data_IF_118836180892
#
_entry.id   IF_118836180892
#
_cell.length_a   1.000
_cell.length_b   1.000
_cell.length_c   1.000
_cell.angle_alpha   90.00
_cell.angle_beta   90.00
_cell.angle_gamma   90.00
#
_symmetry.space_group_name_H-M   'P 1'
#
loop_
_entity.id
_entity.type
_entity.pdbx_description
1 polymer ?
#
# COMPACT_ATOMS: atom_id res chain seq x y z
N UNK A 1 6.58 22.67 -9.63
CA UNK A 1 6.55 21.04 -9.59
C UNK A 1 6.38 20.73 -10.95
N UNK A 2 7.45 19.14 -11.03
CA UNK A 2 7.44 18.83 -12.52
C UNK A 2 6.56 17.92 -12.75
N UNK A 3 5.56 17.48 -13.56
CA UNK A 3 5.16 16.73 -14.36
C UNK A 3 5.72 16.01 -15.24
N UNK A 4 5.82 14.66 -15.88
CA UNK A 4 6.67 13.77 -17.04
C UNK A 4 4.92 13.51 -17.98
N UNK A 5 4.88 14.26 -19.44
CA UNK A 5 3.81 13.30 -20.11
C UNK A 5 4.08 12.94 -21.42
N UNK A 6 3.76 11.83 -21.26
CA UNK A 6 3.71 11.37 -23.21
C UNK A 6 2.58 11.39 -23.73
N UNK A 7 2.09 12.18 -24.83
CA UNK A 7 0.95 11.90 -25.86
C UNK A 7 0.94 11.50 -26.88
N UNK A 8 0.32 10.35 -28.00
CA UNK A 8 0.05 10.43 -28.75
C UNK A 8 -1.10 11.26 -29.34
N UNK A 9 -0.41 11.40 -30.78
CA UNK A 9 -1.68 12.62 -31.26
C UNK A 9 -1.63 12.41 -33.06
N UNK A 10 -2.74 12.67 -33.41
CA UNK A 10 -2.42 13.08 -35.20
C UNK A 10 -1.72 14.19 -35.23
N UNK A 11 -0.99 13.82 -36.46
CA UNK A 11 0.10 15.03 -36.86
C UNK A 11 -0.35 15.39 -38.31
N UNK A 12 -0.76 16.55 -38.24
CA UNK A 12 -1.01 17.27 -39.90
C UNK A 12 -0.22 18.21 -40.19
N UNK A 13 0.28 18.59 -41.43
CA UNK A 13 1.41 19.95 -41.76
C UNK A 13 1.55 21.06 -41.14
N UNK A 14 0.38 21.16 -40.51
CA UNK A 14 0.09 22.65 -40.44
C UNK A 14 -0.51 22.77 -38.89
N UNK A 15 -0.40 21.63 -38.15
CA UNK A 15 -0.89 21.45 -36.49
C UNK A 15 0.37 21.97 -35.80
N UNK A 16 0.04 22.67 -34.57
CA UNK A 16 1.03 23.17 -33.76
C UNK A 16 0.16 22.51 -32.54
N UNK A 17 1.12 21.02 -32.31
CA UNK A 17 0.84 20.31 -31.09
C UNK A 17 1.05 21.38 -30.06
N UNK A 18 2.50 22.43 -30.04
CA UNK A 18 3.03 22.87 -28.70
C UNK A 18 1.48 24.41 -28.52
N UNK A 19 1.26 25.10 -29.67
CA UNK A 19 0.21 25.63 -29.22
C UNK A 19 -1.37 25.20 -28.56
N UNK A 20 -1.62 23.51 -29.00
CA UNK A 20 -2.50 23.27 -28.48
C UNK A 20 -2.06 23.14 -27.28
N UNK A 21 -1.25 22.54 -26.50
CA UNK A 21 -1.13 22.56 -25.20
C UNK A 21 -0.98 23.61 -24.11
N UNK A 22 -0.54 24.79 -24.58
CA UNK A 22 -0.71 26.11 -24.32
C UNK A 22 -2.27 26.19 -24.55
N UNK A 23 -2.88 26.19 -24.97
CA UNK A 23 -4.43 26.56 -25.12
C UNK A 23 -4.71 25.83 -23.92
N UNK A 24 -5.14 24.63 -23.87
CA UNK A 24 -5.53 23.74 -22.72
C UNK A 24 -4.84 23.81 -21.51
N UNK A 25 -3.65 24.32 -21.40
CA UNK A 25 -2.82 24.57 -20.06
C UNK A 25 -3.60 25.99 -19.46
N UNK A 26 -3.58 27.43 -20.72
CA UNK A 26 -4.46 28.43 -20.16
C UNK A 26 -5.89 28.40 -20.00
N UNK A 27 -6.37 27.51 -20.69
CA UNK A 27 -7.77 27.54 -20.15
C UNK A 27 -8.18 26.37 -18.60
N UNK A 28 -7.45 25.86 -18.59
CA UNK A 28 -7.38 25.25 -16.98
C UNK A 28 -6.99 26.22 -16.23
N UNK A 29 -6.16 26.86 -16.49
CA UNK A 29 -5.51 28.07 -15.45
C UNK A 29 -6.89 29.47 -15.19
N UNK A 30 -7.76 29.63 -16.26
CA UNK A 30 -8.63 31.15 -16.52
C UNK A 30 -9.05 31.66 -15.42
N UNK A 31 -9.12 30.50 -14.06
CA UNK A 31 -9.65 31.14 -13.09
C UNK A 31 -8.77 31.99 -12.21
N UNK A 32 -7.34 32.32 -12.58
CA UNK A 32 -6.09 33.04 -11.62
C UNK A 32 -5.76 34.00 -12.43
N UNK A 33 -6.26 33.69 -13.19
CA UNK A 33 -5.82 35.94 -14.22
C UNK A 33 -4.42 36.24 -13.92
N UNK A 34 -3.47 35.39 -13.56
CA UNK A 34 -1.84 35.67 -12.96
C UNK A 34 -0.97 35.67 -13.57
N UNK A 35 -1.66 34.90 -14.72
CA UNK A 35 -0.32 34.14 -15.64
C UNK A 35 -0.39 34.82 -17.37
N UNK A 36 0.43 35.43 -17.78
CA UNK A 36 0.34 35.75 -19.22
C UNK A 36 0.90 34.73 -20.15
N UNK A 37 0.98 34.23 -21.30
CA UNK A 37 1.02 33.48 -22.14
C UNK A 37 2.76 33.16 -22.48
N UNK A 38 3.60 34.15 -22.05
CA UNK A 38 4.94 33.69 -22.06
C UNK A 38 5.07 33.01 -21.24
N UNK A 39 4.48 33.00 -19.59
CA UNK A 39 4.43 32.54 -18.61
C UNK A 39 4.00 30.95 -18.65
N UNK A 40 3.07 30.70 -19.57
CA UNK A 40 2.23 29.72 -19.44
C UNK A 40 3.06 28.51 -20.74
N UNK A 41 3.62 29.36 -21.63
CA UNK A 41 4.34 28.44 -22.58
C UNK A 41 6.32 28.00 -21.68
N UNK A 42 6.20 28.79 -21.09
CA UNK A 42 7.39 28.31 -20.32
C UNK A 42 7.33 27.06 -19.15
N UNK A 43 6.12 27.16 -18.41
CA UNK A 43 5.76 26.02 -18.39
C UNK A 43 5.70 24.61 -18.45
N UNK A 44 5.73 24.85 -20.53
CA UNK A 44 5.67 23.39 -20.94
C UNK A 44 6.95 22.99 -21.52
N UNK A 45 7.50 22.12 -21.49
CA UNK A 45 8.90 21.56 -21.75
C UNK A 45 9.04 20.69 -22.83
N UNK A 46 8.82 20.61 -24.06
CA UNK A 46 9.17 19.63 -24.55
C UNK A 46 10.60 18.93 -24.72
N UNK A 47 10.33 17.83 -24.25
CA UNK A 47 11.42 16.56 -23.91
C UNK A 47 11.69 16.27 -25.66
N UNK A 48 10.96 15.24 -26.20
CA UNK A 48 11.27 14.00 -26.94
C UNK A 48 10.56 13.77 -28.15
N UNK A 49 10.71 13.69 -29.29
CA UNK A 49 9.28 13.65 -30.36
C UNK A 49 10.13 12.20 -31.30
N UNK A 50 9.02 11.57 -31.38
CA UNK A 50 9.10 10.45 -32.41
C UNK A 50 7.83 10.29 -33.15
N UNK A 51 8.85 10.77 -34.59
CA UNK A 51 7.46 10.39 -35.97
C UNK A 51 7.46 9.18 -36.15
N UNK A 52 6.12 8.54 -36.35
CA UNK A 52 5.05 7.77 -36.60
C UNK A 52 5.38 7.20 -38.49
N UNK A 53 4.59 6.97 -38.72
CA UNK A 53 4.33 6.27 -39.98
C UNK A 53 3.39 7.46 -40.75
N UNK A 54 3.63 8.52 -42.01
CA UNK A 54 2.91 8.92 -43.15
C UNK A 54 1.21 7.96 -43.13
N UNK A 55 0.05 8.26 -43.06
CA UNK A 55 -0.79 7.98 -44.01
C UNK A 55 -1.48 8.76 -44.53
N UNK A 56 -2.98 8.41 -45.19
CA UNK A 56 -3.64 9.05 -46.14
C UNK A 56 -4.92 8.79 -45.63
N UNK A 57 -5.96 9.57 -45.10
CA UNK A 57 -6.93 9.24 -44.98
C UNK A 57 -7.75 8.66 -45.99
N UNK A 58 -9.25 8.55 -45.83
CA UNK A 58 -10.14 8.46 -47.20
C UNK A 58 -10.16 9.89 -48.16
N UNK A 59 -10.00 10.90 -47.67
CA UNK A 59 -10.21 12.50 -48.23
C UNK A 59 -8.68 12.74 -48.50
N UNK A 60 -7.93 12.21 -48.39
CA UNK A 60 -6.67 11.82 -49.10
C UNK A 60 -5.76 12.74 -48.24
N UNK A 61 -6.42 13.33 -47.28
CA UNK A 61 -5.35 13.89 -46.16
C UNK A 61 -4.28 12.99 -45.55
N UNK A 62 -2.85 14.18 -45.79
CA UNK A 62 -1.83 13.10 -45.09
C UNK A 62 -1.83 13.52 -43.91
N UNK A 63 -1.12 12.47 -43.08
CA UNK A 63 -1.51 12.73 -41.16
C UNK A 63 -0.29 11.43 -41.28
N UNK A 64 0.25 11.90 -39.90
CA UNK A 64 0.99 10.81 -39.12
C UNK A 64 0.92 10.93 -37.81
N UNK A 65 1.04 9.52 -37.23
CA UNK A 65 0.55 9.57 -35.85
C UNK A 65 2.20 9.71 -34.94
N UNK A 66 1.95 11.21 -33.85
CA UNK A 66 3.30 11.58 -33.35
C UNK A 66 2.93 11.14 -32.07
N UNK A 67 4.22 10.67 -31.25
CA UNK A 67 4.68 10.91 -29.63
C UNK A 67 5.38 11.94 -29.64
N UNK A 68 4.53 12.57 -28.49
CA UNK A 68 5.46 13.37 -27.94
C UNK A 68 5.77 13.83 -26.46
N UNK A 69 6.61 13.75 -25.88
CA UNK A 69 7.04 13.76 -24.30
C UNK A 69 7.26 15.39 -24.14
N UNK A 70 6.57 15.29 -23.00
CA UNK A 70 6.64 17.21 -22.52
C UNK A 70 6.96 16.78 -20.85
N UNK A 71 7.03 18.11 -20.45
CA UNK A 71 7.42 18.26 -18.67
C UNK A 71 6.52 19.59 -18.52
N UNK A 72 5.43 19.13 -17.69
CA UNK A 72 4.51 20.67 -16.98
C UNK A 72 5.59 20.74 -16.13
N UNK A 73 5.89 22.55 -16.07
CA UNK A 73 6.53 22.62 -14.67
C UNK A 73 5.76 23.69 -14.54
N UNK A 74 4.61 23.19 -13.19
CA UNK A 74 3.63 24.26 -12.35
C UNK A 74 4.37 25.31 -11.25
N UNK A 75 4.11 26.61 -11.17
CA UNK A 75 4.64 27.07 -10.05
C UNK A 75 4.07 26.49 -8.41
N UNK A 76 3.97 26.90 -7.34
CA UNK A 76 4.33 26.55 -6.14
C UNK A 76 2.63 27.11 -5.49
N UNK A 77 2.72 28.43 -6.02
CA UNK A 77 0.83 28.94 -5.82
C UNK A 77 -0.22 28.58 -6.80
N UNK A 78 -0.04 27.54 -7.50
CA UNK A 78 -1.30 27.14 -8.04
C UNK A 78 -1.85 25.88 -7.30
N UNK A 79 -3.21 26.18 -7.53
CA UNK A 79 -4.16 24.76 -7.19
C UNK A 79 -3.80 23.70 -7.70
N UNK A 80 -2.53 23.14 -7.49
CA UNK A 80 -1.82 21.73 -8.33
C UNK A 80 -2.76 20.54 -8.27
N UNK A 81 -3.46 20.54 -7.46
CA UNK A 81 -4.71 19.29 -7.54
C UNK A 81 -5.31 19.16 -8.60
N UNK A 82 -6.25 20.36 -8.72
CA UNK A 82 -7.39 20.48 -9.80
C UNK A 82 -6.63 21.01 -11.05
N UNK A 83 -6.03 21.71 -10.93
CA UNK A 83 -5.25 21.87 -12.11
C UNK A 83 -4.65 20.59 -13.03
N UNK A 84 -4.07 19.96 -12.49
CA UNK A 84 -3.33 18.45 -12.94
C UNK A 84 -4.86 17.98 -13.70
N UNK A 85 -5.47 17.59 -12.72
CA UNK A 85 -6.79 16.57 -12.62
C UNK A 85 -7.77 16.91 -14.35
N UNK A 86 -7.29 18.38 -14.04
CA UNK A 86 -8.62 19.03 -15.39
C UNK A 86 -7.48 19.25 -16.25
N UNK A 87 -6.22 19.76 -16.14
CA UNK A 87 -5.91 19.42 -17.28
C UNK A 87 -5.12 18.34 -17.94
N UNK A 88 -5.03 17.20 -17.39
CA UNK A 88 -5.37 15.48 -18.00
C UNK A 88 -7.18 15.55 -18.49
N UNK A 89 -7.80 15.48 -17.48
CA UNK A 89 -9.03 15.64 -18.45
C UNK A 89 -9.35 16.55 -19.61
N UNK A 90 -9.25 17.71 -19.38
CA UNK A 90 -9.18 18.49 -21.03
C UNK A 90 -8.19 17.82 -22.56
N UNK A 91 -6.84 17.07 -22.20
CA UNK A 91 -6.05 17.29 -23.04
C UNK A 91 -6.54 15.41 -23.53
N UNK A 92 -7.37 14.84 -23.23
CA UNK A 92 -8.16 13.62 -23.54
C UNK A 92 -9.18 13.96 -24.29
N UNK A 93 -10.07 14.96 -24.30
CA UNK A 93 -10.97 15.25 -24.82
C UNK A 93 -10.40 16.22 -26.06
N UNK A 94 -9.01 16.50 -25.88
CA UNK A 94 -8.82 17.83 -27.31
C UNK A 94 -8.31 17.37 -28.61
N UNK A 95 -8.72 17.40 -29.85
CA UNK A 95 -8.41 16.97 -31.27
C UNK A 95 -6.84 17.65 -31.06
N UNK A 96 -6.33 17.23 -31.25
CA UNK A 96 -5.78 16.02 -32.33
C UNK A 96 -4.80 14.80 -31.19
N UNK A 97 -5.39 14.86 -29.96
CA UNK A 97 -4.83 14.01 -28.96
C UNK A 97 -5.58 12.78 -29.24
N UNK A 98 -5.28 11.93 -29.03
CA UNK A 98 -5.04 10.42 -28.96
C UNK A 98 -5.52 9.47 -27.72
N UNK A 99 -4.23 9.77 -27.10
CA UNK A 99 -3.74 9.38 -26.11
C UNK A 99 -2.91 9.99 -25.32
N UNK A 100 -2.79 9.88 -23.74
CA UNK A 100 -2.41 10.81 -22.60
C UNK A 100 -1.88 9.97 -21.40
N UNK A 101 -0.32 9.67 -21.52
CA UNK A 101 0.45 8.74 -20.33
C UNK A 101 0.89 10.18 -19.50
N UNK A 102 1.06 9.93 -18.05
CA UNK A 102 1.77 10.46 -17.31
C UNK A 102 3.01 9.59 -16.92
N UNK A 103 3.87 10.14 -16.54
CA UNK A 103 5.12 9.05 -15.71
C UNK A 103 5.39 9.76 -14.30
N UNK A 104 6.00 10.56 -14.31
CA UNK A 104 6.60 11.39 -12.78
C UNK A 104 5.09 12.21 -12.71
N UNK A 105 4.84 11.75 -11.48
CA UNK A 105 3.47 12.59 -10.81
C UNK A 105 4.27 13.22 -9.22
N UNK A 106 4.65 14.16 -8.78
CA UNK A 106 5.17 14.33 -7.51
C UNK A 106 3.94 14.61 -6.58
N UNK A 107 2.35 14.55 -7.05
CA UNK A 107 1.54 14.70 -5.88
C UNK A 107 1.57 13.27 -5.77
N UNK A 108 1.01 12.29 -6.67
CA UNK A 108 1.07 10.51 -6.31
C UNK A 108 2.19 9.88 -5.43
N UNK A 109 3.05 10.69 -5.85
CA UNK A 109 4.57 10.48 -4.87
C UNK A 109 4.54 10.54 -3.66
N UNK A 110 4.01 12.02 -3.57
CA UNK A 110 3.95 12.68 -2.11
C UNK A 110 2.51 11.51 -1.46
N UNK A 111 1.82 11.76 -1.79
CA UNK A 111 0.65 10.69 -1.15
C UNK A 111 0.80 9.53 -1.29
N UNK A 112 1.58 8.53 -1.60
CA UNK A 112 1.65 7.07 -1.60
C UNK A 112 3.60 7.17 -0.29
N UNK A 113 4.01 8.18 -0.10
CA UNK A 113 4.95 8.00 0.59
C UNK A 113 4.10 8.25 1.86
N UNK A 114 3.11 9.33 1.99
CA UNK A 114 2.30 9.64 3.30
C UNK A 114 1.98 8.13 3.84
N UNK A 115 1.02 7.59 2.85
CA UNK A 115 0.29 6.00 3.10
C UNK A 115 1.36 4.50 3.41
N UNK A 116 2.47 4.83 2.94
CA UNK A 116 3.76 4.59 3.27
C UNK A 116 4.26 4.70 4.70
N UNK A 117 4.23 5.73 5.10
CA UNK A 117 4.77 6.37 6.26
C UNK A 117 3.44 5.88 7.69
N UNK A 118 2.06 5.74 7.13
CA UNK A 118 1.14 5.39 7.91
C UNK A 118 1.11 3.78 7.83
N UNK A 119 1.03 2.90 7.23
CA UNK A 119 1.25 1.56 6.93
C UNK A 119 2.57 0.88 7.46
N UNK A 120 3.61 1.75 7.18
CA UNK A 120 4.74 1.09 8.26
C UNK A 120 4.58 1.31 10.09
N UNK A 121 4.12 2.51 10.04
CA UNK A 121 3.62 2.56 11.90
C UNK A 121 3.13 1.61 12.22
N UNK A 122 1.46 1.53 11.40
CA UNK A 122 0.96 0.21 11.48
C UNK A 122 1.23 -1.25 11.86
N UNK A 123 2.02 -1.54 11.37
CA UNK A 123 2.96 -2.62 11.08
C UNK A 123 3.65 -2.65 12.19
N UNK A 124 4.54 -2.01 12.59
CA UNK A 124 5.28 -1.86 13.82
C UNK A 124 4.53 -2.33 14.72
N UNK A 125 3.59 -1.36 14.94
CA UNK A 125 2.52 -1.58 16.03
C UNK A 125 1.74 -2.71 15.92
N UNK A 126 1.48 -3.55 15.08
CA UNK A 126 0.97 -4.71 15.26
C UNK A 126 2.07 -5.53 15.33
N UNK A 127 3.02 -5.71 15.07
CA UNK A 127 4.39 -6.44 15.57
C UNK A 127 4.74 -6.17 16.34
N UNK A 128 4.47 -5.44 17.89
CA UNK A 128 4.27 -5.13 18.81
C UNK A 128 3.87 -6.19 19.99
N UNK A 129 1.83 -5.57 19.17
CA UNK A 129 1.23 -6.61 19.80
C UNK A 129 1.64 -8.12 19.55
N UNK A 130 1.45 -8.43 18.70
CA UNK A 130 1.85 -10.07 18.35
C UNK A 130 3.02 -10.61 19.16
N UNK A 131 4.05 -9.55 19.16
CA UNK A 131 5.47 -10.23 20.39
C UNK A 131 5.07 -10.40 21.68
N UNK A 132 4.02 -9.45 21.89
CA UNK A 132 3.79 -9.50 23.57
C UNK A 132 2.67 -10.81 23.65
N UNK A 133 1.70 -10.93 22.63
CA UNK A 133 0.80 -12.13 22.61
C UNK A 133 1.65 -13.59 22.95
N UNK A 134 2.44 -13.60 21.76
CA UNK A 134 3.13 -14.97 21.93
C UNK A 134 4.81 -15.36 22.31
N UNK A 135 5.30 -14.07 23.04
CA UNK A 135 6.18 -14.52 23.89
C UNK A 135 5.50 -14.53 25.50
N UNK A 136 4.43 -13.99 25.63
CA UNK A 136 3.88 -14.38 26.81
C UNK A 136 2.85 -16.12 26.78
N UNK A 137 2.55 -16.43 25.54
CA UNK A 137 1.85 -17.58 25.33
C UNK A 137 3.06 -18.53 24.99
N UNK A 138 4.30 -18.18 24.75
CA UNK A 138 5.57 -19.08 24.49
C UNK A 138 6.37 -19.35 25.31
N UNK A 139 6.49 -18.91 26.81
CA UNK A 139 7.40 -17.55 28.08
C UNK A 139 8.20 -18.62 27.94
N UNK A 140 8.26 -20.58 28.06
CA UNK A 140 9.19 -21.45 28.56
C UNK A 140 9.94 -21.91 26.69
N UNK A 141 9.50 -21.13 25.56
CA UNK A 141 10.05 -21.48 24.36
C UNK A 141 11.24 -20.47 24.16
N UNK A 142 11.81 -20.95 22.49
CA UNK A 142 12.91 -20.19 21.92
C UNK A 142 11.97 -18.67 21.35
N UNK A 143 13.02 -17.85 22.08
CA UNK A 143 11.87 -16.33 21.28
C UNK A 143 11.93 -15.89 20.10
N UNK A 144 12.84 -16.62 19.12
CA UNK A 144 13.44 -16.77 17.92
C UNK A 144 12.41 -17.60 17.18
N UNK A 145 11.65 -18.68 17.59
CA UNK A 145 10.93 -19.81 17.07
C UNK A 145 9.40 -19.46 17.60
N UNK A 146 8.59 -18.05 17.44
CA UNK A 146 7.31 -18.07 18.14
C UNK A 146 6.39 -18.63 17.37
N UNK A 147 6.54 -18.87 16.17
CA UNK A 147 5.80 -19.42 14.99
C UNK A 147 5.61 -20.89 14.67
N UNK A 148 6.30 -21.64 15.63
CA UNK A 148 6.63 -22.95 15.44
C UNK A 148 5.20 -24.14 14.95
N UNK A 149 4.49 -23.55 15.68
CA UNK A 149 2.81 -24.00 15.68
C UNK A 149 1.96 -23.61 14.52
N UNK A 150 2.20 -22.33 13.92
CA UNK A 150 1.22 -21.41 13.01
C UNK A 150 1.31 -22.46 11.89
N UNK A 151 0.33 -22.15 11.04
CA UNK A 151 0.63 -22.62 9.66
C UNK A 151 0.88 -21.91 8.57
N UNK A 152 1.52 -21.05 9.22
CA UNK A 152 2.36 -19.73 8.04
C UNK A 152 3.67 -19.97 7.97
N UNK A 153 3.76 -20.15 6.77
CA UNK A 153 5.09 -20.24 5.72
C UNK A 153 5.84 -19.23 5.33
N UNK A 154 7.31 -19.26 5.68
CA UNK A 154 7.93 -18.20 4.97
C UNK A 154 8.69 -18.85 3.78
N UNK A 155 8.87 -17.90 2.73
CA UNK A 155 9.59 -18.42 1.49
C UNK A 155 10.69 -18.74 2.32
N UNK A 156 11.64 -17.68 2.57
CA UNK A 156 12.83 -18.09 2.95
C UNK A 156 12.56 -18.07 4.81
N UNK A 157 12.86 -19.17 5.16
CA UNK A 157 12.71 -18.87 6.64
C UNK A 157 14.13 -18.36 7.42
N UNK A 158 14.09 -17.19 8.03
CA UNK A 158 15.00 -16.08 8.80
C UNK A 158 15.78 -17.38 9.65
N UNK A 159 16.42 -16.85 9.74
CA UNK A 159 17.88 -17.50 10.63
C UNK A 159 17.86 -17.05 12.28
N UNK A 160 18.35 -17.44 13.38
CA UNK A 160 18.00 -17.41 14.45
C UNK A 160 19.05 -16.21 14.66
N UNK A 161 20.61 -16.50 13.83
CA UNK A 161 21.72 -15.21 14.03
C UNK A 161 21.18 -14.10 13.40
N UNK A 162 20.47 -14.02 12.58
CA UNK A 162 20.20 -12.75 11.51
C UNK A 162 19.18 -12.06 12.63
N UNK A 163 18.08 -12.64 12.98
CA UNK A 163 17.09 -12.07 13.69
C UNK A 163 17.66 -11.64 15.54
N UNK A 164 18.38 -12.60 15.56
CA UNK A 164 19.41 -11.53 16.96
C UNK A 164 19.98 -10.54 16.77
N UNK A 165 20.75 -10.67 15.42
CA UNK A 165 21.54 -9.63 14.60
C UNK A 165 21.03 -8.45 14.57
N UNK A 166 20.03 -8.19 14.36
CA UNK A 166 18.92 -7.16 14.08
C UNK A 166 17.90 -6.71 15.07
N UNK A 167 17.71 -7.56 16.29
CA UNK A 167 16.76 -7.15 17.38
C UNK A 167 15.49 -7.60 16.88
N UNK A 168 15.05 -8.22 15.57
CA UNK A 168 14.02 -9.01 15.31
C UNK A 168 13.42 -10.29 15.70
N UNK A 169 12.29 -10.43 15.67
CA UNK A 169 11.78 -11.95 15.77
C UNK A 169 10.94 -12.29 14.31
N UNK A 170 10.13 -13.31 14.40
CA UNK A 170 9.43 -14.14 12.94
C UNK A 170 8.37 -13.26 12.30
N UNK A 171 7.92 -12.18 13.03
CA UNK A 171 6.95 -11.29 12.94
C UNK A 171 7.30 -10.21 11.63
N UNK A 172 8.85 -10.05 11.85
CA UNK A 172 9.37 -8.82 11.08
C UNK A 172 9.64 -9.82 9.50
N UNK A 173 9.63 -10.71 9.35
CA UNK A 173 9.24 -11.91 8.50
C UNK A 173 8.06 -12.14 7.61
N UNK A 174 7.40 -11.61 7.79
CA UNK A 174 5.59 -11.73 7.58
C UNK A 174 5.13 -10.68 6.55
N UNK A 175 4.59 -11.60 5.79
CA UNK A 175 4.07 -10.53 4.95
C UNK A 175 2.48 -9.67 5.40
N UNK A 176 2.10 -8.54 5.29
CA UNK A 176 0.52 -8.38 5.58
C UNK A 176 -0.38 -9.15 5.54
N UNK A 177 -0.48 -10.34 4.44
CA UNK A 177 -1.43 -11.43 4.16
C UNK A 177 -1.47 -12.32 4.76
N UNK A 178 0.04 -12.37 5.21
CA UNK A 178 0.44 -13.42 6.56
C UNK A 178 -0.60 -13.69 8.05
N UNK A 179 -0.57 -12.08 8.41
CA UNK A 179 -1.16 -11.54 9.46
C UNK A 179 -2.59 -12.19 10.02
N UNK A 180 -3.06 -11.93 8.85
CA UNK A 180 -4.57 -13.14 9.17
C UNK A 180 -4.82 -14.52 9.16
N UNK A 181 -3.61 -15.23 8.61
CA UNK A 181 -3.73 -16.63 8.88
C UNK A 181 -2.51 -17.25 10.31
N UNK A 182 -2.63 -16.18 11.28
CA UNK A 182 -2.77 -16.23 12.76
C UNK A 182 -3.46 -17.02 13.60
N UNK A 183 -2.94 -17.21 15.09
CA UNK A 183 -3.32 -18.48 15.70
C UNK A 183 -4.14 -19.79 15.08
N UNK A 184 -3.76 -20.35 13.85
CA UNK A 184 -3.72 -21.30 13.11
C UNK A 184 -3.12 -22.46 13.11
N UNK A 185 -3.14 -24.17 13.28
CA UNK A 185 -2.51 -24.99 12.91
C UNK A 185 -2.25 -25.85 11.99
N UNK A 186 -1.20 -25.99 10.96
CA UNK A 186 -1.29 -26.46 9.75
C UNK A 186 -1.69 -27.68 10.61
N UNK A 187 -2.10 -28.50 9.41
CA UNK A 187 -2.91 -29.67 8.95
C UNK A 187 -1.80 -31.19 9.63
N UNK A 188 -2.58 -31.67 10.69
CA UNK A 188 -1.96 -32.66 11.43
C UNK A 188 -2.13 -33.69 10.29
N UNK A 189 -0.70 -33.94 9.41
CA UNK A 189 -0.45 -35.51 8.89
C UNK A 189 -0.53 -36.88 9.84
N UNK A 190 -1.38 -37.52 9.15
CA UNK A 190 -1.57 -39.18 9.55
C UNK A 190 -0.08 -39.96 10.47
N UNK A 191 1.06 -39.52 10.34
CA UNK A 191 1.83 -39.74 11.24
C UNK A 191 2.09 -39.81 12.30
N UNK A 192 2.03 -38.28 12.38
CA UNK A 192 2.12 -37.31 13.59
C UNK A 192 0.46 -37.53 14.29
N UNK A 193 -0.69 -38.15 13.77
CA UNK A 193 -2.02 -37.67 14.57
C UNK A 193 -2.14 -39.27 14.77
N UNK A 194 -1.40 -40.15 14.73
CA UNK A 194 -1.14 -41.76 15.01
C UNK A 194 -0.46 -41.60 16.06
N UNK A 195 0.85 -40.61 16.84
CA UNK A 195 1.34 -40.33 17.43
C UNK A 195 0.83 -39.67 18.70
N UNK A 196 0.17 -38.82 18.45
CA UNK A 196 -0.68 -38.47 19.16
C UNK A 196 -2.18 -38.98 19.68
N UNK A 197 -2.65 -39.77 19.11
CA UNK A 197 -3.69 -41.02 19.25
C UNK A 197 -3.63 -42.24 20.03
N UNK A 198 -1.80 -42.43 20.30
CA UNK A 198 -0.94 -43.30 20.48
C UNK A 198 -0.35 -42.85 22.02
N UNK A 199 -0.32 -41.35 22.04
CA UNK A 199 0.12 -40.84 23.66
C UNK A 199 -1.16 -40.31 24.25
N UNK A 200 -2.31 -40.50 23.60
CA UNK A 200 -3.12 -40.22 24.52
C UNK A 200 -4.26 -41.15 25.40
N UNK A 201 -4.04 -40.79 26.90
CA UNK A 201 -4.86 -41.90 27.47
C UNK A 201 -6.23 -42.11 27.48
N UNK A 202 -7.11 -40.39 27.04
CA UNK A 202 -8.24 -40.65 27.00
C UNK A 202 -8.68 -39.86 25.95
N UNK A 203 -10.00 -40.07 25.66
CA UNK A 203 -10.36 -39.71 23.93
C UNK A 203 -10.40 -37.76 24.39
N UNK A 204 -10.85 -37.57 25.55
CA UNK A 204 -10.77 -35.68 25.97
C UNK A 204 -9.91 -35.38 26.05
N UNK A 205 -8.37 -35.91 25.89
CA UNK A 205 -7.23 -35.42 25.99
C UNK A 205 -6.44 -35.65 24.58
N UNK A 206 -6.99 -36.35 23.79
CA UNK A 206 -7.17 -36.50 22.09
C UNK A 206 -7.34 -35.46 21.04
N UNK A 207 -8.99 -35.56 22.01
CA UNK A 207 -9.67 -34.22 20.99
C UNK A 207 -9.33 -32.52 21.03
N UNK A 208 -8.91 -32.78 22.41
CA UNK A 208 -8.43 -31.12 23.03
C UNK A 208 -7.32 -31.29 21.82
N UNK A 209 -6.29 -31.87 21.81
CA UNK A 209 -5.05 -31.76 21.36
C UNK A 209 -5.11 -31.67 19.74
N UNK A 210 -6.07 -32.02 19.13
CA UNK A 210 -6.26 -31.99 17.87
C UNK A 210 -7.02 -30.76 17.36
N UNK A 211 -7.64 -30.21 18.36
CA UNK A 211 -8.34 -28.94 18.15
C UNK A 211 -8.27 -27.26 18.94
N UNK A 212 -6.58 -28.20 19.47
CA UNK A 212 -5.91 -27.13 20.27
C UNK A 212 -5.27 -25.88 18.99
N UNK A 213 -5.36 -24.40 19.33
CA UNK A 213 -5.33 -23.85 18.71
C UNK A 213 -3.87 -23.01 19.38
N UNK A 214 -2.64 -22.28 18.09
CA UNK A 214 -1.18 -21.93 18.74
C UNK A 214 -1.98 -21.05 20.14
N UNK A 215 -2.55 -20.09 20.31
CA UNK A 215 -3.07 -19.07 21.34
C UNK A 215 -4.12 -19.51 22.05
N UNK A 216 -4.31 -19.83 23.06
CA UNK A 216 -5.69 -20.65 24.01
C UNK A 216 -6.17 -19.22 24.61
N UNK A 217 -5.22 -18.31 25.50
CA UNK A 217 -5.89 -17.51 25.82
C UNK A 217 -6.99 -16.23 25.34
N UNK A 218 -8.22 -16.75 25.97
CA UNK A 218 -9.21 -15.98 25.16
C UNK A 218 -9.36 -14.62 24.83
N UNK A 219 -8.26 -13.86 25.59
CA UNK A 219 -8.64 -12.53 24.94
C UNK A 219 -7.48 -12.45 23.94
N UNK A 220 -6.39 -12.80 23.92
CA UNK A 220 -5.70 -12.85 22.72
C UNK A 220 -5.84 -13.67 21.86
N UNK A 221 -6.67 -14.64 22.00
CA UNK A 221 -7.43 -15.30 20.90
C UNK A 221 -8.26 -14.66 20.22
N UNK A 222 -9.00 -13.96 20.37
CA UNK A 222 -10.05 -12.76 20.39
C UNK A 222 -9.37 -12.04 19.87
N UNK A 223 -8.61 -11.08 20.17
CA UNK A 223 -7.92 -10.28 19.38
C UNK A 223 -7.15 -10.59 17.98
N UNK A 224 -6.79 -12.42 18.04
CA UNK A 224 -6.60 -12.38 16.44
C UNK A 224 -7.20 -12.51 15.76
N UNK A 225 -8.35 -13.04 15.91
CA UNK A 225 -9.42 -13.09 14.99
C UNK A 225 -9.98 -12.09 14.34
N UNK A 226 -10.42 -10.74 15.02
CA UNK A 226 -10.65 -9.56 14.93
C UNK A 226 -9.83 -8.88 14.33
N UNK A 227 -8.69 -9.58 13.74
CA UNK A 227 -7.45 -8.71 12.81
C UNK A 227 -8.14 -8.82 11.25
N UNK A 228 -8.69 -10.26 11.23
CA UNK A 228 -8.47 -10.76 9.71
C UNK A 228 -9.52 -9.51 8.80
N UNK A 229 -10.87 -8.95 9.67
CA UNK A 229 -11.81 -8.28 8.85
C UNK A 229 -11.33 -6.45 7.96
N UNK A 230 -10.27 -6.42 8.92
CA UNK A 230 -9.50 -5.14 8.62
C UNK A 230 -8.47 -5.34 8.02
N UNK A 231 -7.63 -5.88 7.65
CA UNK A 231 -6.17 -6.32 7.06
C UNK A 231 -6.34 -6.24 5.17
N UNK A 232 -7.29 -6.73 4.87
CA UNK A 232 -7.49 -6.83 3.48
C UNK A 232 -7.08 -5.48 3.10
N UNK A 233 -7.88 -4.70 3.46
CA UNK A 233 -8.18 -2.76 3.43
C UNK A 233 -6.36 -2.49 3.04
N UNK A 234 -6.08 -2.78 3.78
CA UNK A 234 -4.37 -2.35 4.64
C UNK A 234 -3.66 -3.01 3.42
N UNK A 235 -3.96 -4.00 3.17
CA UNK A 235 -3.05 -5.13 2.09
C UNK A 235 -3.15 -4.13 0.79
N UNK A 236 -4.21 -4.12 0.40
CA UNK A 236 -4.57 -3.89 -0.86
C UNK A 236 -4.37 -2.18 -1.33
N UNK A 237 -4.51 -1.07 0.01
CA UNK A 237 -4.01 0.02 -0.27
C UNK A 237 -2.41 -0.18 -0.16
N UNK A 238 -1.53 -0.80 0.27
CA UNK A 238 -0.03 -1.34 0.32
C UNK A 238 0.09 -1.71 -1.17
N UNK A 239 -0.70 -2.67 -1.47
CA UNK A 239 -0.36 -3.21 -2.75
C UNK A 239 -0.10 -1.96 -4.00
N UNK A 240 -0.80 -0.64 -3.80
CA UNK A 240 -1.10 -0.11 -4.63
C UNK A 240 0.82 1.12 -4.42
N UNK A 241 0.62 1.19 -3.61
CA UNK A 241 2.21 1.77 -3.31
C UNK A 241 3.06 1.02 -3.49
N UNK A 242 3.54 -0.32 -3.40
CA UNK A 242 4.29 -1.26 -3.62
C UNK A 242 4.11 -1.51 -5.78
N UNK A 243 3.75 -0.90 -5.95
CA UNK A 243 3.69 -0.58 -7.49
C UNK A 243 3.62 0.78 -8.12
N UNK A 244 3.70 1.87 -7.43
CA UNK A 244 3.46 2.97 -7.76
C UNK A 244 2.37 3.32 -8.45
N UNK A 245 1.56 2.79 -8.41
CA UNK A 245 -0.01 3.04 -8.71
C UNK A 245 -0.99 3.85 -7.86
N UNK A 246 -1.81 4.77 -8.53
CA UNK A 246 -2.52 5.74 -7.93
C UNK A 246 -4.03 4.65 -7.76
N UNK A 247 -4.37 4.41 -6.45
CA UNK A 247 -5.09 3.88 -5.51
C UNK A 247 -6.44 4.49 -6.52
N UNK A 248 -7.48 3.43 -6.42
CA UNK A 248 -8.78 3.67 -6.92
C UNK A 248 -9.64 4.28 -5.60
N UNK A 249 -10.80 5.46 -6.15
CA UNK A 249 -11.60 6.12 -4.69
C UNK A 249 -11.67 4.68 -3.54
N UNK A 250 -12.47 3.98 -4.37
CA UNK A 250 -12.79 2.33 -3.47
C UNK A 250 -11.93 2.33 -2.43
N UNK A 251 -10.92 1.91 -3.00
CA UNK A 251 -9.68 1.41 -2.27
C UNK A 251 -8.79 2.59 -1.32
N UNK A 252 -9.36 3.93 -1.51
CA UNK A 252 -8.82 4.57 -0.73
C UNK A 252 -9.36 4.60 0.50
N UNK A 253 -11.17 4.99 -0.21
CA UNK A 253 -12.73 4.91 1.18
C UNK A 253 -12.57 3.76 2.04
N UNK A 254 -11.82 2.29 1.63
CA UNK A 254 -11.81 1.24 2.65
C UNK A 254 -10.96 1.36 3.06
N UNK A 255 -9.55 1.85 3.01
CA UNK A 255 -8.28 1.95 3.61
C UNK A 255 -8.67 3.21 5.15
N UNK A 256 -8.76 4.21 4.76
CA UNK A 256 -9.19 5.19 5.44
C UNK A 256 -10.40 4.81 6.69
N UNK A 257 -11.40 3.70 6.12
CA UNK A 257 -12.32 2.96 6.81
C UNK A 257 -12.00 2.28 7.77
N UNK A 258 -10.44 1.50 7.55
CA UNK A 258 -9.58 0.23 8.33
C UNK A 258 -9.13 0.91 8.51
N UNK A 259 -8.06 1.63 9.20
CA UNK A 259 -7.00 2.52 9.49
C UNK A 259 -7.30 2.47 11.07
N UNK A 260 -8.24 3.40 11.18
CA UNK A 260 -8.25 3.57 12.73
C UNK A 260 -9.07 3.01 13.40
N UNK A 261 -10.04 1.99 12.54
CA UNK A 261 -10.37 0.63 13.55
C UNK A 261 -9.51 -0.03 13.88
N UNK A 262 -8.36 -0.16 13.38
CA UNK A 262 -7.25 -1.26 13.62
C UNK A 262 -6.41 -0.60 14.19
N UNK A 263 -6.09 0.62 13.99
CA UNK A 263 -5.47 1.69 15.20
C UNK A 263 -5.62 1.54 16.52
N UNK A 264 -7.38 1.66 16.67
CA UNK A 264 -7.69 1.85 18.13
C UNK A 264 -7.87 0.31 18.41
N UNK A 265 -7.67 -0.80 17.97
CA UNK A 265 -8.05 -2.19 18.02
C UNK A 265 -6.42 -2.38 18.93
N UNK A 266 -5.54 -1.82 18.16
CA UNK A 266 -3.84 -2.47 18.62
C UNK A 266 -3.69 -1.19 19.65
N UNK A 267 -4.08 -0.36 19.78
CA UNK A 267 -3.91 1.24 21.04
C UNK A 267 -4.76 0.25 22.34
N UNK A 268 -5.94 -0.27 22.25
CA UNK A 268 -7.12 -0.92 23.10
C UNK A 268 -6.32 -2.16 23.57
N UNK A 269 -5.67 -2.96 22.77
CA UNK A 269 -5.03 -4.08 23.31
C UNK A 269 -4.13 -3.65 24.31
N UNK A 270 -2.93 -2.60 23.85
CA UNK A 270 -2.07 -2.15 24.50
C UNK A 270 -2.09 -1.71 25.91
N UNK A 271 -3.23 -0.83 26.21
CA UNK A 271 -3.51 -0.21 27.01
C UNK A 271 -3.70 -1.07 28.24
N UNK A 272 -4.61 -1.69 28.10
CA UNK A 272 -4.50 -3.40 28.93
C UNK A 272 -3.42 -3.91 29.63
N UNK A 273 -2.30 -3.52 29.52
CA UNK A 273 -0.85 -3.80 29.72
C UNK A 273 -0.04 -2.37 30.09
N UNK A 274 -0.29 -1.39 30.12
CA UNK A 274 0.04 -0.05 30.29
C UNK A 274 0.31 -0.26 31.62
N UNK A 275 1.64 -0.26 32.22
CA UNK A 275 2.01 0.16 33.75
C UNK A 275 1.63 0.94 34.22
N UNK A 276 0.73 1.22 35.24
CA UNK A 276 0.20 2.05 36.06
C UNK A 276 1.52 2.26 37.03
N UNK A 277 2.58 2.86 37.17
CA UNK A 277 3.39 2.90 38.61
C UNK A 277 2.50 3.27 39.49
N UNK A 278 1.27 3.37 39.69
CA UNK A 278 0.49 4.24 41.02
C UNK A 278 0.09 2.74 41.84
N UNK A 279 -0.15 1.73 40.73
CA UNK A 279 -0.78 0.61 42.15
C UNK A 279 0.37 -0.33 42.56
N UNK A 280 1.70 0.00 42.13
CA UNK A 280 2.43 -1.02 43.20
C UNK A 280 3.00 -0.47 44.39
N UNK A 281 2.82 0.45 44.72
CA UNK A 281 3.27 1.08 45.79
C UNK A 281 2.33 0.31 47.07
N UNK A 282 0.73 0.05 47.25
CA UNK A 282 -0.29 -0.27 47.71
C UNK A 282 0.31 -2.23 47.66
N UNK A 283 0.68 -2.52 47.30
CA UNK A 283 0.55 -4.33 47.76
C UNK A 283 2.05 -4.48 48.32
N UNK A 284 2.73 -3.41 48.90
CA UNK A 284 3.71 -3.77 49.65
C UNK A 284 3.77 -3.28 51.04
N UNK A 285 2.47 -3.14 51.57
CA UNK A 285 2.00 -2.93 53.24
C UNK A 285 1.87 -4.27 54.05
#
# INVERSE_FOLDING_TARGET
MIFEFLISYRHEPDSDIFAVLCNVLSDVLIDDDEFSDEQIRRMIILNYQRLGIEMTDEDENVFSHMLLGFTLDLPDDVSRVLTIDQFIETLKETPPILHVVKFEDPLLQQELARRAAEIFNLEMKLRRVLSFIYLHAYQQGDPYNLLHEESVRFAKEPSRDQMRGNVENQFFHLTFSQYINLNQRPEIKLPALLDILRSAEQYDSFRSEIIRVPIQQEEDASFLAGLKERMDAIETMRNCMAHNRRPSRRVTDNYENALPLLERQLDAYLERWTWDARTVVDSRE
#
